data_IF_446117688706
#
_entry.id   IF_446117688706
#
_cell.length_a   1.000
_cell.length_b   1.000
_cell.length_c   1.000
_cell.angle_alpha   90.00
_cell.angle_beta   90.00
_cell.angle_gamma   90.00
#
_symmetry.space_group_name_H-M   'P 1'
#
loop_
_entity.id
_entity.type
_entity.pdbx_description
1 polymer ?
#
# COMPACT_ATOMS: atom_id res chain seq x y z
N UNK A 1 9.54 26.46 16.57
CA UNK A 1 8.75 26.63 15.54
C UNK A 1 7.26 27.45 16.08
N UNK A 2 6.58 28.05 15.74
CA UNK A 2 5.11 28.24 15.62
C UNK A 2 4.61 28.23 14.39
N UNK A 3 4.17 27.04 14.84
CA UNK A 3 2.56 26.59 13.71
C UNK A 3 1.61 27.50 13.64
N UNK A 4 1.89 27.84 12.48
CA UNK A 4 0.31 28.78 12.04
C UNK A 4 -0.81 27.53 11.69
N UNK A 5 -2.15 28.59 11.96
CA UNK A 5 -3.15 27.80 12.06
C UNK A 5 -3.34 27.42 10.76
N UNK A 6 -3.00 27.93 9.48
CA UNK A 6 -3.24 27.55 8.25
C UNK A 6 -1.96 25.96 7.62
N UNK A 7 -1.10 26.05 8.41
CA UNK A 7 -0.19 24.76 8.60
C UNK A 7 -0.99 23.43 9.31
N UNK A 8 -1.54 23.93 10.42
CA UNK A 8 -2.07 22.86 10.87
C UNK A 8 -3.12 22.20 10.38
N UNK A 9 -3.94 23.55 9.88
CA UNK A 9 -5.27 22.92 8.96
C UNK A 9 -4.90 21.90 7.55
N UNK A 10 -3.68 22.20 6.80
CA UNK A 10 -3.22 21.28 6.14
C UNK A 10 -3.01 19.97 6.25
N UNK A 11 -2.12 19.70 7.00
CA UNK A 11 -1.33 19.23 7.69
C UNK A 11 -2.80 17.82 7.74
N UNK A 12 -3.87 18.58 8.90
CA UNK A 12 -5.14 17.41 9.29
C UNK A 12 -5.61 17.37 7.75
N UNK A 13 -5.81 17.76 7.08
CA UNK A 13 -6.03 17.83 5.74
C UNK A 13 -5.32 16.70 4.98
N UNK A 14 -4.57 16.88 4.50
CA UNK A 14 -3.29 16.19 4.09
C UNK A 14 -3.46 14.47 4.68
N UNK A 15 -3.25 14.49 5.76
CA UNK A 15 -3.42 12.83 6.94
C UNK A 15 -4.73 12.76 6.42
N UNK A 16 -5.81 13.00 7.27
CA UNK A 16 -6.90 12.58 6.79
C UNK A 16 -7.72 11.98 5.24
N UNK A 17 -6.97 12.74 4.00
CA UNK A 17 -7.15 12.54 3.11
C UNK A 17 -5.88 10.95 2.77
N UNK A 18 -5.05 11.20 3.44
CA UNK A 18 -4.44 9.97 3.29
C UNK A 18 -4.77 8.51 4.08
N UNK A 19 -5.16 8.78 4.99
CA UNK A 19 -5.79 7.90 6.02
C UNK A 19 -7.37 6.97 4.74
N UNK A 20 -7.78 8.07 4.50
CA UNK A 20 -8.50 7.59 3.70
C UNK A 20 -8.31 6.91 2.36
N UNK A 21 -7.30 6.91 1.70
CA UNK A 21 -6.58 6.42 0.86
C UNK A 21 -6.22 5.44 1.07
N UNK A 22 -5.63 5.34 1.90
CA UNK A 22 -4.97 4.34 2.66
C UNK A 22 -5.87 3.05 2.95
N UNK A 23 -7.11 3.29 3.65
CA UNK A 23 -8.50 2.69 4.00
C UNK A 23 -9.42 2.07 2.56
N UNK A 24 -9.23 3.39 1.76
CA UNK A 24 -9.85 2.44 0.55
C UNK A 24 -9.28 1.75 -0.09
N UNK A 25 -7.68 2.03 -0.33
CA UNK A 25 -6.66 1.14 -1.41
C UNK A 25 -6.36 -0.37 -0.26
N UNK A 26 -6.77 -0.18 0.67
CA UNK A 26 -6.88 -1.56 1.93
C UNK A 26 -7.94 -2.87 1.08
N UNK A 27 -9.26 -2.11 1.20
CA UNK A 27 -10.94 -2.30 0.98
C UNK A 27 -11.02 -2.70 -0.33
N UNK A 28 -9.94 -1.97 -1.27
CA UNK A 28 -10.00 -2.48 -3.15
C UNK A 28 -9.00 -3.90 -2.89
N UNK A 29 -7.65 -4.21 -2.40
CA UNK A 29 -7.12 -4.64 -2.47
C UNK A 29 -7.43 -6.03 -1.87
N UNK A 30 -7.68 -6.02 -0.52
CA UNK A 30 -8.43 -7.20 0.20
C UNK A 30 -9.94 -7.73 -0.84
N UNK A 31 -10.29 -7.32 -1.29
CA UNK A 31 -11.14 -7.66 -2.01
C UNK A 31 -10.98 -8.35 -3.58
N UNK A 32 -9.95 -8.18 -4.05
CA UNK A 32 -9.51 -8.27 -5.56
C UNK A 32 -8.24 -9.27 -5.34
N UNK A 33 -7.66 -9.23 -4.09
CA UNK A 33 -6.58 -10.41 -3.58
C UNK A 33 -7.95 -11.68 -3.45
N UNK A 34 -7.11 -12.85 -3.96
CA UNK A 34 -8.02 -13.84 -4.36
C UNK A 34 -7.93 -14.85 -2.87
N UNK A 35 -6.58 -14.43 -2.33
CA UNK A 35 -6.84 -14.85 -0.47
C UNK A 35 -7.80 -14.41 0.16
N UNK A 36 -8.20 -15.33 1.13
CA UNK A 36 -9.43 -14.63 1.81
C UNK A 36 -8.36 -13.99 3.52
N UNK A 37 -7.24 -12.89 2.90
CA UNK A 37 -6.24 -12.44 3.72
C UNK A 37 -6.81 -12.05 5.01
N UNK A 38 -7.75 -11.28 5.78
CA UNK A 38 -8.15 -10.84 6.27
C UNK A 38 -8.97 -12.04 7.43
N UNK A 39 -9.33 -12.93 6.59
CA UNK A 39 -9.37 -14.22 7.68
C UNK A 39 -8.63 -15.01 7.93
N UNK A 40 -7.56 -15.65 6.75
CA UNK A 40 -6.02 -15.83 7.33
C UNK A 40 -5.16 -15.08 8.43
N UNK A 41 -5.29 -13.60 8.33
CA UNK A 41 -4.38 -13.17 9.56
C UNK A 41 -5.15 -13.30 10.66
N UNK A 42 -6.41 -12.90 11.11
CA UNK A 42 -7.22 -13.40 12.01
C UNK A 42 -7.19 -14.75 12.79
N UNK A 43 -7.01 -15.64 11.98
CA UNK A 43 -6.20 -17.24 12.17
C UNK A 43 -5.11 -17.41 12.59
N UNK A 44 -4.15 -16.26 12.60
CA UNK A 44 -2.65 -16.30 12.48
C UNK A 44 -1.85 -16.60 11.39
N UNK A 45 -2.38 -16.32 10.05
CA UNK A 45 -1.55 -16.68 9.29
C UNK A 45 -0.71 -15.83 9.06
N UNK A 46 0.65 -15.13 9.41
CA UNK A 46 2.03 -14.24 9.26
C UNK A 46 2.12 -14.08 7.52
N UNK A 47 2.12 -14.89 6.93
CA UNK A 47 2.61 -14.84 5.49
C UNK A 47 1.10 -13.97 4.97
N UNK A 48 0.20 -14.31 4.72
CA UNK A 48 -0.88 -13.13 4.65
C UNK A 48 -0.35 -11.92 5.13
N UNK A 49 -0.23 -11.73 6.69
CA UNK A 49 -0.08 -10.22 7.54
C UNK A 49 1.09 -9.49 6.82
N UNK A 50 2.38 -10.87 6.32
CA UNK A 50 3.67 -9.43 5.55
C UNK A 50 3.01 -9.18 4.20
N UNK A 51 2.44 -10.07 3.29
CA UNK A 51 2.09 -9.71 1.94
C UNK A 51 1.09 -8.67 1.89
N UNK A 52 0.64 -8.58 2.69
CA UNK A 52 -0.88 -7.35 3.13
C UNK A 52 0.12 -6.29 3.54
N UNK A 53 0.50 -6.21 4.49
CA UNK A 53 1.58 -5.21 5.18
C UNK A 53 2.51 -4.85 4.84
N UNK A 54 2.94 -5.16 3.34
CA UNK A 54 4.01 -4.73 2.41
C UNK A 54 3.24 -4.62 1.27
N UNK A 55 2.14 -4.14 0.81
CA UNK A 55 1.14 -4.00 0.28
C UNK A 55 1.05 -2.52 0.68
N UNK A 56 0.65 -2.49 2.01
CA UNK A 56 0.12 -0.93 2.52
C UNK A 56 1.54 -0.51 2.84
N UNK A 57 2.57 -0.55 3.07
CA UNK A 57 3.81 0.27 3.17
C UNK A 57 3.96 0.27 2.04
N UNK A 58 4.38 -0.43 0.76
CA UNK A 58 4.49 0.17 -0.75
C UNK A 58 3.81 1.21 -1.01
N UNK A 59 2.21 1.09 -1.04
CA UNK A 59 1.33 2.27 -1.06
C UNK A 59 1.47 3.39 0.02
N UNK A 60 2.00 3.39 0.58
CA UNK A 60 2.44 4.41 1.68
C UNK A 60 3.17 5.69 1.47
N UNK A 61 4.14 4.44 0.75
CA UNK A 61 6.02 5.32 0.40
C UNK A 61 5.51 6.55 -0.87
N UNK A 62 5.01 6.30 -1.75
CA UNK A 62 4.39 7.51 -2.91
C UNK A 62 3.40 8.16 -2.84
N UNK A 63 2.09 8.07 -1.40
CA UNK A 63 1.78 8.92 -0.54
C UNK A 63 2.20 10.12 -0.05
N UNK A 64 3.15 9.65 0.89
CA UNK A 64 4.21 10.35 1.42
C UNK A 64 5.15 11.22 0.44
N UNK A 65 5.82 10.13 -0.55
CA UNK A 65 6.36 11.53 -1.54
C UNK A 65 5.21 12.81 -2.12
N UNK A 66 3.95 12.02 -2.74
CA UNK A 66 3.23 12.94 -3.23
C UNK A 66 3.08 14.17 -2.13
N UNK A 67 2.68 13.80 -0.93
CA UNK A 67 2.51 14.77 0.06
C UNK A 67 3.45 16.28 0.09
N UNK A 68 4.92 15.82 -0.04
CA UNK A 68 6.39 16.56 0.17
C UNK A 68 6.20 17.04 -1.18
N UNK A 69 5.41 16.84 -2.56
CA UNK A 69 6.10 17.65 -3.54
C UNK A 69 4.82 17.87 -4.33
N UNK A 70 3.35 18.05 -3.63
CA UNK A 70 2.45 18.46 -4.29
C UNK A 70 1.78 19.94 -3.66
N UNK A 71 1.10 20.22 -5.16
CA UNK A 71 0.97 21.81 -5.24
C UNK A 71 -0.15 22.23 -4.16
N UNK A 72 -1.24 20.85 -4.60
CA UNK A 72 -2.48 20.79 -3.60
C UNK A 72 -3.08 19.63 -3.43
N UNK A 73 -4.23 19.65 -2.94
CA UNK A 73 -4.66 18.13 -2.07
C UNK A 73 -5.40 17.48 -3.34
N UNK A 74 -5.63 18.32 -4.23
CA UNK A 74 -6.32 17.24 -5.93
C UNK A 74 -5.23 16.88 -6.62
N UNK A 75 -4.06 16.85 -6.87
CA UNK A 75 -2.52 16.15 -7.45
C UNK A 75 -2.61 15.38 -6.59
N UNK A 76 -2.56 15.50 -5.02
CA UNK A 76 -2.38 14.36 -4.22
C UNK A 76 -3.45 13.83 -4.14
N UNK A 77 -4.37 13.59 -4.30
CA UNK A 77 -5.61 12.53 -4.59
C UNK A 77 -5.40 11.63 -5.92
N UNK A 78 -4.83 12.55 -7.24
CA UNK A 78 -4.87 11.97 -8.43
C UNK A 78 -3.39 11.06 -7.99
N UNK A 79 -2.30 11.56 -7.74
CA UNK A 79 -1.10 10.35 -7.30
C UNK A 79 -1.45 9.47 -6.45
N UNK A 80 -2.41 9.68 -5.76
CA UNK A 80 -2.62 8.79 -4.87
C UNK A 80 -3.28 7.53 -5.53
N UNK A 81 -4.52 7.63 -6.56
CA UNK A 81 -5.16 7.07 -7.35
C UNK A 81 -4.25 5.84 -8.10
N UNK A 82 -2.80 6.97 -8.83
CA UNK A 82 -1.43 6.32 -9.59
C UNK A 82 -1.42 5.36 -8.56
N UNK A 83 -0.37 5.46 -7.55
CA UNK A 83 -0.19 4.75 -6.87
C UNK A 83 -0.70 3.51 -6.24
N UNK A 84 -2.09 3.48 -5.94
CA UNK A 84 -2.70 2.82 -5.76
C UNK A 84 -2.86 1.49 -7.36
N UNK A 85 -3.05 1.74 -8.42
CA UNK A 85 -3.10 1.08 -9.61
C UNK A 85 -1.45 0.00 -9.59
N UNK A 86 -0.62 1.17 -9.71
CA UNK A 86 0.78 0.42 -9.51
C UNK A 86 1.03 -0.70 -8.33
N UNK A 87 0.41 -0.27 -7.08
CA UNK A 87 0.34 -1.62 -5.91
C UNK A 87 -0.18 -2.59 -6.41
N UNK A 88 -1.47 -2.35 -7.21
CA UNK A 88 -2.19 -3.83 -7.23
C UNK A 88 -1.53 -4.63 -8.40
N UNK A 89 -0.98 -3.67 -8.95
CA UNK A 89 -0.18 -4.39 -10.30
C UNK A 89 0.92 -5.17 -9.81
N UNK A 90 1.67 -4.77 -8.89
CA UNK A 90 2.60 -4.98 -8.38
C UNK A 90 2.86 -6.59 -7.84
N UNK A 91 1.28 -6.79 -6.83
CA UNK A 91 0.84 -7.64 -6.04
C UNK A 91 0.61 -8.64 -6.77
N UNK A 92 -0.09 -8.30 -8.19
CA UNK A 92 -0.22 -9.87 -9.48
C UNK A 92 0.70 -9.91 -9.72
N UNK A 93 1.88 -8.73 -10.24
CA UNK A 93 3.12 -9.24 -10.37
C UNK A 93 3.82 -10.31 -9.42
N UNK A 94 3.67 -9.78 -8.56
CA UNK A 94 4.83 -11.09 -7.57
C UNK A 94 3.64 -12.33 -7.39
N UNK A 95 2.60 -12.34 -7.23
CA UNK A 95 1.70 -13.61 -6.80
C UNK A 95 1.83 -14.18 -8.16
N UNK A 96 2.80 -13.46 -9.31
CA UNK A 96 2.92 -14.41 -10.58
C UNK A 96 4.12 -15.45 -10.69
N UNK A 97 5.19 -15.03 -9.77
CA UNK A 97 6.41 -15.47 -9.42
C UNK A 97 6.33 -16.84 -9.27
N UNK A 98 5.82 -17.04 -8.11
CA UNK A 98 5.09 -18.33 -6.89
C UNK A 98 3.73 -19.24 -7.69
N UNK A 99 4.14 -20.18 -8.22
CA UNK A 99 3.01 -21.22 -8.86
C UNK A 99 2.09 -21.54 -7.47
N UNK A 100 0.93 -20.99 -7.98
CA UNK A 100 0.01 -21.34 -6.86
C UNK A 100 0.31 -20.60 -5.23
N UNK A 101 0.67 -18.83 -5.57
CA UNK A 101 0.75 -17.67 -4.52
C UNK A 101 -0.02 -17.51 -3.74
N UNK A 102 -1.49 -17.64 -4.19
CA UNK A 102 -2.44 -18.08 -2.88
C UNK A 102 -2.91 -18.45 -2.52
N UNK A 103 -2.52 -20.15 -2.58
CA UNK A 103 -2.56 -21.73 -1.66
C UNK A 103 -1.24 -21.24 -1.19
N UNK A 104 0.33 -21.29 -1.56
CA UNK A 104 0.87 -20.95 -0.66
C UNK A 104 0.71 -19.95 0.60
N UNK A 105 0.26 -18.52 0.27
CA UNK A 105 -0.37 -17.69 1.57
C UNK A 105 -1.39 -18.40 2.13
N UNK A 106 -2.02 -19.15 1.62
CA UNK A 106 -3.44 -19.80 2.82
C UNK A 106 -3.06 -20.63 3.95
N UNK A 107 -1.69 -21.53 2.74
CA UNK A 107 -1.10 -21.91 3.53
C UNK A 107 0.09 -21.85 4.78
N UNK A 108 0.28 -20.78 5.26
CA UNK A 108 1.24 -19.60 6.04
C UNK A 108 2.77 -19.85 5.72
N UNK A 109 2.27 -19.95 3.91
CA UNK A 109 4.37 -20.07 3.58
C UNK A 109 4.68 -18.55 3.65
N UNK A 110 5.88 -18.41 5.14
CA UNK A 110 5.89 -16.69 5.42
C UNK A 110 7.09 -16.75 4.46
N UNK A 111 7.91 -17.40 3.91
CA UNK A 111 9.27 -16.51 2.66
C UNK A 111 8.27 -16.32 1.46
N UNK A 112 6.80 -16.79 0.88
CA UNK A 112 6.23 -16.19 -0.23
C UNK A 112 5.32 -14.75 0.28
N UNK A 113 4.89 -14.87 1.39
CA UNK A 113 4.40 -13.74 2.02
C UNK A 113 5.37 -12.23 2.06
N UNK A 114 6.73 -13.13 2.90
CA UNK A 114 7.76 -12.13 2.39
C UNK A 114 8.12 -11.59 1.62
N UNK A 115 8.17 -12.71 0.29
CA UNK A 115 8.53 -12.31 -1.20
C UNK A 115 7.86 -11.22 -1.81
N UNK A 116 6.58 -11.38 -1.95
CA UNK A 116 5.48 -10.27 -1.95
C UNK A 116 5.66 -9.00 -1.16
N UNK A 117 5.56 -9.21 0.06
CA UNK A 117 5.90 -7.61 0.86
C UNK A 117 6.98 -7.11 0.87
N UNK A 118 8.09 -7.83 0.11
CA UNK A 118 9.58 -7.03 -0.23
C UNK A 118 9.29 -6.66 -1.45
N UNK A 119 8.58 -7.31 -2.49
CA UNK A 119 8.70 -6.36 -3.83
C UNK A 119 7.65 -5.30 -3.69
N UNK A 120 6.53 -5.28 -3.27
CA UNK A 120 5.38 -4.18 -2.78
C UNK A 120 6.54 -3.29 -2.30
N UNK A 121 6.98 -3.26 -1.22
CA UNK A 121 7.95 -2.15 -0.56
C UNK A 121 8.87 -1.55 -1.77
N UNK A 122 9.45 -2.35 -2.53
CA UNK A 122 10.56 -2.05 -3.49
C UNK A 122 10.21 -1.28 -4.56
N UNK A 123 8.87 -1.56 -5.39
CA UNK A 123 8.40 -0.98 -5.95
C UNK A 123 8.22 0.37 -5.41
N UNK A 124 7.08 0.67 -4.30
CA UNK A 124 6.57 1.78 -4.08
C UNK A 124 7.61 2.51 -4.01
N UNK A 125 8.79 2.30 -3.64
CA UNK A 125 10.04 3.06 -2.94
C UNK A 125 10.46 3.65 -4.72
N UNK A 126 10.30 2.95 -5.20
CA UNK A 126 10.82 3.23 -6.95
C UNK A 126 9.77 4.56 -7.18
N UNK A 127 8.71 3.44 -7.28
CA UNK A 127 7.45 4.81 -7.33
C UNK A 127 7.25 5.83 -6.81
N UNK A 128 7.79 6.06 -5.65
CA UNK A 128 7.82 7.38 -4.80
C UNK A 128 9.17 7.94 -5.30
N UNK A 129 9.97 7.84 -5.35
CA UNK A 129 11.12 8.48 -6.16
C UNK A 129 10.63 8.60 -7.35
N UNK A 130 10.04 8.38 -8.54
CA UNK A 130 9.49 9.01 -9.81
C UNK A 130 8.77 10.34 -9.57
N UNK A 131 7.96 10.38 -8.02
CA UNK A 131 7.08 11.71 -7.70
C UNK A 131 8.17 12.65 -7.60
N UNK A 132 9.25 12.80 -8.03
CA UNK A 132 10.07 14.42 -8.05
C UNK A 132 9.35 15.60 -8.82
#
# INVERSE_FOLDING_TARGET
>A
MSISLQQYLSYLQYLAVGLGMTALFSAVYLRITPADELKLIKNGNLACALSFGGALIGFCLPLASSITHSVGLLDFVLWSWAAAAIQIVVYFAATRLVPDAAGELAGNNVAVGALCAVISVAVGLLNAACLV
#
